data_IF_550546592667
#
_entry.id   IF_550546592667
#
_cell.length_a   1.000
_cell.length_b   1.000
_cell.length_c   1.000
_cell.angle_alpha   90.00
_cell.angle_beta   90.00
_cell.angle_gamma   90.00
#
_symmetry.space_group_name_H-M   'P 1'
#
loop_
_entity.id
_entity.type
_entity.pdbx_description
1 polymer ?
#
# COMPACT_ATOMS: atom_id res chain seq x y z
N UNK A 1 13.41 -11.07 -9.31
CA UNK A 1 13.45 -10.10 -8.10
C UNK A 1 15.20 -9.78 -7.97
N UNK A 2 15.74 -8.51 -8.09
CA UNK A 2 16.85 -8.14 -8.00
C UNK A 2 16.65 -7.26 -6.25
N UNK A 3 17.27 -7.75 -5.35
CA UNK A 3 17.23 -6.81 -4.23
C UNK A 3 18.33 -6.00 -4.34
N UNK A 4 17.74 -4.37 -4.20
CA UNK A 4 18.83 -3.54 -4.09
C UNK A 4 19.10 -2.90 -2.34
N UNK A 5 20.80 -2.52 -2.39
CA UNK A 5 21.10 -2.08 -0.83
C UNK A 5 19.48 -1.08 -0.02
N UNK A 6 19.97 -1.85 1.44
CA UNK A 6 19.13 -1.00 2.20
C UNK A 6 19.29 -1.16 3.60
N UNK A 7 19.28 -0.73 4.36
CA UNK A 7 18.61 -1.05 5.95
C UNK A 7 17.70 -0.45 6.75
N UNK A 8 17.03 -0.88 7.46
CA UNK A 8 16.28 -0.68 8.79
C UNK A 8 17.15 0.75 9.33
N UNK A 9 16.08 1.96 9.45
CA UNK A 9 16.96 3.31 9.70
C UNK A 9 18.08 3.90 9.10
N UNK A 10 18.43 3.37 7.74
CA UNK A 10 19.25 3.72 7.17
C UNK A 10 19.22 4.38 5.77
N UNK A 11 19.97 4.03 5.00
CA UNK A 11 19.61 4.64 3.41
C UNK A 11 19.06 3.43 2.96
N UNK A 12 17.78 3.51 1.91
CA UNK A 12 17.06 2.88 0.78
C UNK A 12 17.76 3.72 -0.72
N UNK A 13 18.56 2.44 -1.19
CA UNK A 13 18.96 3.01 -2.62
C UNK A 13 17.61 2.91 -3.76
N UNK A 14 16.69 2.86 -3.48
CA UNK A 14 15.52 3.21 -4.50
C UNK A 14 14.70 4.12 -4.01
N UNK A 15 14.73 4.33 -2.80
CA UNK A 15 14.18 6.00 -2.30
C UNK A 15 15.31 7.09 -3.02
N UNK A 16 16.66 6.94 -2.49
CA UNK A 16 17.43 7.56 -3.06
C UNK A 16 17.77 7.88 -4.47
N UNK A 17 17.43 6.51 -5.66
CA UNK A 17 17.07 6.94 -6.91
C UNK A 17 15.79 8.07 -7.25
N UNK A 18 14.70 7.75 -6.44
CA UNK A 18 13.39 8.46 -6.54
C UNK A 18 13.76 9.90 -6.21
N UNK A 19 14.39 10.61 -5.34
CA UNK A 19 15.08 11.34 -4.78
C UNK A 19 15.52 12.27 -5.81
N UNK A 20 17.15 11.43 -6.87
CA UNK A 20 17.76 12.18 -7.45
C UNK A 20 17.10 12.66 -8.81
N UNK A 21 16.31 11.20 -9.35
CA UNK A 21 15.68 11.65 -10.27
C UNK A 21 14.50 13.05 -10.11
N UNK A 22 13.84 13.37 -9.22
CA UNK A 22 13.04 13.94 -8.84
C UNK A 22 11.45 13.70 -9.11
N UNK A 23 11.27 12.33 -8.58
CA UNK A 23 10.25 12.32 -8.28
C UNK A 23 9.36 12.78 -7.67
N UNK A 24 8.04 13.26 -7.13
CA UNK A 24 7.78 13.78 -6.16
C UNK A 24 7.09 12.79 -5.05
N UNK A 25 7.54 11.59 -5.01
CA UNK A 25 7.19 10.65 -3.88
C UNK A 25 6.72 10.86 -2.56
N UNK A 26 7.22 11.37 -2.08
CA UNK A 26 6.82 12.70 -0.53
C UNK A 26 5.77 13.78 -0.56
N UNK A 27 5.43 13.93 -1.86
CA UNK A 27 4.56 15.29 -1.73
C UNK A 27 3.23 14.64 -1.77
N UNK A 28 2.35 15.51 -1.20
CA UNK A 28 0.78 15.32 -0.85
C UNK A 28 0.20 15.42 -2.15
N UNK A 29 -0.85 14.40 -2.62
CA UNK A 29 -1.29 14.45 -4.17
C UNK A 29 -2.31 15.50 -3.83
N UNK A 30 -2.69 16.38 -3.23
CA UNK A 30 -3.11 17.70 -3.72
C UNK A 30 -1.77 18.39 -4.32
N UNK A 31 -0.79 18.47 -3.73
CA UNK A 31 0.46 19.31 -4.04
C UNK A 31 1.19 18.85 -5.73
N UNK A 32 0.66 18.04 -5.50
CA UNK A 32 1.26 17.18 -7.12
C UNK A 32 0.30 17.49 -7.76
N UNK A 33 -1.09 17.59 -7.54
CA UNK A 33 -1.83 17.94 -8.45
C UNK A 33 -1.89 19.68 -8.72
N UNK A 34 -2.04 20.18 -7.97
CA UNK A 34 -1.43 21.82 -7.87
C UNK A 34 -0.24 22.02 -8.64
N UNK A 35 1.07 21.29 -8.73
CA UNK A 35 1.88 21.26 -9.63
C UNK A 35 2.06 20.88 -10.89
N UNK A 36 0.89 19.40 -11.22
CA UNK A 36 1.21 19.23 -12.77
C UNK A 36 -0.16 19.29 -13.02
N UNK A 37 -1.27 19.56 -12.40
CA UNK A 37 -3.00 19.43 -13.11
C UNK A 37 -3.46 18.43 -12.94
N UNK A 38 -4.98 18.09 -13.15
CA UNK A 38 -5.63 17.33 -13.13
C UNK A 38 -6.11 16.82 -14.10
N UNK A 39 -6.01 15.62 -14.75
CA UNK A 39 -6.72 15.51 -16.47
C UNK A 39 -7.54 13.75 -16.17
N UNK A 40 -8.17 13.47 -17.36
CA UNK A 40 -8.91 12.51 -17.14
C UNK A 40 -8.01 11.27 -17.75
N UNK A 41 -7.68 10.02 -18.02
CA UNK A 41 -7.26 9.24 -18.36
C UNK A 41 -7.36 8.61 -19.51
N UNK A 42 -6.88 8.47 -20.64
CA UNK A 42 -7.61 8.21 -21.93
C UNK A 42 -8.10 7.05 -22.34
N UNK A 43 -7.02 5.67 -21.66
CA UNK A 43 -7.53 3.99 -21.70
C UNK A 43 -8.51 4.16 -20.27
N UNK A 44 -7.81 4.62 -19.35
CA UNK A 44 -8.42 3.63 -18.43
C UNK A 44 -10.07 4.59 -17.40
N UNK A 45 -9.78 5.68 -18.31
CA UNK A 45 -11.10 6.81 -17.91
C UNK A 45 -11.11 7.48 -16.31
N UNK A 46 -9.59 7.16 -15.05
CA UNK A 46 -10.05 7.62 -14.24
C UNK A 46 -9.39 9.12 -13.89
N UNK A 47 -9.03 9.63 -12.97
CA UNK A 47 -8.31 10.85 -12.37
C UNK A 47 -6.91 10.60 -12.42
N UNK A 48 -6.19 11.10 -13.34
CA UNK A 48 -4.99 11.18 -13.41
C UNK A 48 -3.71 13.01 -13.25
N UNK A 49 -2.84 12.55 -12.36
CA UNK A 49 -2.02 13.78 -12.19
C UNK A 49 -0.47 13.52 -13.15
N UNK A 50 -0.45 13.21 -14.57
CA UNK A 50 0.71 12.73 -15.20
C UNK A 50 2.03 13.72 -15.16
N UNK A 51 2.92 13.14 -14.40
CA UNK A 51 3.99 13.48 -14.49
C UNK A 51 4.89 14.22 -15.68
N UNK A 52 5.34 15.22 -16.13
CA UNK A 52 6.01 15.60 -17.53
C UNK A 52 6.56 16.81 -17.23
N UNK A 53 7.75 16.45 -17.92
CA UNK A 53 8.65 15.18 -18.80
C UNK A 53 8.54 14.21 -17.38
N UNK A 54 8.66 12.59 -18.08
CA UNK A 54 8.87 11.84 -16.97
C UNK A 54 10.16 11.82 -16.35
N UNK A 55 9.92 11.62 -14.39
CA UNK A 55 11.33 11.63 -14.48
C UNK A 55 12.51 10.63 -14.55
N UNK A 56 11.61 9.34 -14.39
CA UNK A 56 12.54 8.21 -15.22
C UNK A 56 13.20 8.16 -16.41
N UNK A 57 13.20 9.03 -17.56
CA UNK A 57 13.35 9.31 -19.09
C UNK A 57 12.79 7.83 -19.52
N UNK A 58 11.84 7.37 -19.26
CA UNK A 58 10.98 6.28 -20.31
C UNK A 58 10.85 6.86 -21.28
N UNK A 59 11.11 5.80 -22.58
CA UNK A 59 10.79 5.58 -23.86
C UNK A 59 9.74 4.75 -24.09
N UNK A 60 8.66 4.98 -24.87
CA UNK A 60 7.64 4.20 -25.16
C UNK A 60 6.55 4.88 -24.24
N UNK A 61 6.33 5.28 -23.54
CA UNK A 61 5.16 5.92 -22.55
C UNK A 61 3.84 6.29 -23.41
N UNK A 62 2.85 5.57 -23.57
CA UNK A 62 1.57 5.89 -24.39
C UNK A 62 0.70 6.64 -23.16
N UNK A 63 1.46 6.69 -21.94
CA UNK A 63 0.52 7.29 -21.12
C UNK A 63 1.84 7.77 -19.81
N UNK A 64 1.57 9.09 -19.25
CA UNK A 64 2.90 9.49 -18.69
C UNK A 64 2.62 8.87 -16.96
N UNK A 65 3.79 8.69 -16.66
CA UNK A 65 3.89 8.34 -14.94
C UNK A 65 2.97 8.90 -13.96
N UNK A 66 1.88 8.35 -13.84
CA UNK A 66 1.29 9.43 -12.47
C UNK A 66 1.05 8.60 -11.62
N UNK A 67 0.58 9.38 -10.39
CA UNK A 67 0.16 8.79 -8.91
C UNK A 67 -1.23 7.71 -9.64
N UNK A 68 -0.83 6.47 -8.80
CA UNK A 68 -2.07 5.60 -8.94
C UNK A 68 -3.85 6.40 -8.66
N UNK A 69 -5.05 5.75 -9.51
CA UNK A 69 -6.17 6.52 -9.22
C UNK A 69 -6.94 6.59 -7.71
N UNK A 70 -6.49 5.40 -7.07
CA UNK A 70 -7.05 5.39 -5.74
C UNK A 70 -6.11 6.53 -4.45
N UNK A 71 -5.43 7.54 -4.95
CA UNK A 71 -4.37 8.36 -4.20
C UNK A 71 -5.43 9.74 -4.56
N UNK A 72 -6.01 9.65 -5.47
CA UNK A 72 -7.21 10.91 -5.64
C UNK A 72 -8.16 11.54 -5.19
N UNK A 73 -8.53 10.02 -4.73
CA UNK A 73 -9.86 10.15 -3.37
C UNK A 73 -8.76 10.60 -1.84
N UNK A 74 -7.68 10.58 -1.73
CA UNK A 74 -7.02 10.90 -0.62
C UNK A 74 -5.82 12.14 -0.74
N UNK A 75 -6.42 13.21 -1.20
CA UNK A 75 -5.67 14.65 -1.71
C UNK A 75 -4.69 14.93 -0.56
N UNK A 76 -5.04 14.47 0.33
CA UNK A 76 -4.05 14.75 1.71
C UNK A 76 -3.21 14.12 1.96
N UNK A 77 -3.45 12.61 1.21
CA UNK A 77 -1.72 11.47 1.78
C UNK A 77 -1.15 11.52 0.45
N UNK A 78 0.24 11.20 1.05
CA UNK A 78 0.75 10.77 -0.41
C UNK A 78 0.89 9.88 -1.45
N UNK A 79 1.25 9.61 -2.36
CA UNK A 79 0.84 8.77 -3.10
C UNK A 79 1.28 7.16 -2.79
N UNK A 80 0.44 6.17 -2.92
CA UNK A 80 1.10 4.54 -2.37
C UNK A 80 1.49 4.55 -3.64
N UNK A 81 1.64 4.79 -4.66
CA UNK A 81 2.45 4.53 -5.77
C UNK A 81 2.16 4.89 -7.11
N UNK A 82 2.97 5.19 -7.91
CA UNK A 82 3.36 5.01 -9.31
C UNK A 82 2.96 4.29 -10.37
N UNK A 83 2.18 4.58 -11.67
CA UNK A 83 2.29 4.14 -12.43
C UNK A 83 2.31 4.40 -13.82
N UNK A 84 2.93 4.16 -14.87
CA UNK A 84 2.74 4.29 -16.41
C UNK A 84 2.64 3.11 -17.40
N UNK A 85 2.22 3.31 -18.61
CA UNK A 85 2.35 2.00 -19.26
C UNK A 85 3.23 1.98 -20.77
N UNK A 86 4.37 1.39 -21.31
CA UNK A 86 4.95 1.65 -22.26
C UNK A 86 4.79 0.35 -23.65
N UNK A 87 4.77 1.18 -24.64
CA UNK A 87 4.26 0.31 -25.58
C UNK A 87 5.47 0.62 -26.85
N UNK A 88 6.00 -0.39 -27.18
CA UNK A 88 6.77 -0.09 -28.54
C UNK A 88 6.12 -0.96 -30.02
N UNK A 89 5.69 -1.91 -29.71
CA UNK A 89 5.07 -3.25 -30.19
C UNK A 89 3.65 -3.93 -29.73
N UNK A 90 3.19 -4.46 -30.78
CA UNK A 90 1.93 -5.00 -30.45
C UNK A 90 3.56 -6.87 -29.92
N UNK A 91 3.60 -6.82 -28.99
CA UNK A 91 4.73 -7.69 -28.55
C UNK A 91 4.99 -7.69 -26.90
N UNK A 92 4.18 -8.36 -26.04
CA UNK A 92 4.30 -7.94 -24.46
C UNK A 92 5.78 -8.09 -24.10
N UNK A 93 6.65 -9.38 -25.10
CA UNK A 93 7.61 -9.86 -24.50
C UNK A 93 8.82 -8.87 -24.95
N UNK A 94 8.39 -8.00 -25.73
CA UNK A 94 9.43 -6.97 -26.36
C UNK A 94 9.26 -5.19 -25.53
N UNK A 95 8.64 -5.71 -25.10
CA UNK A 95 7.42 -4.52 -24.78
C UNK A 95 8.10 -4.41 -22.93
N UNK A 96 8.19 -5.71 -22.12
CA UNK A 96 8.78 -6.00 -20.80
C UNK A 96 10.05 -5.75 -21.06
N UNK A 97 10.99 -6.47 -22.38
CA UNK A 97 12.39 -6.44 -22.56
C UNK A 97 12.69 -4.93 -23.14
N UNK A 98 11.71 -3.88 -23.66
CA UNK A 98 12.28 -2.49 -23.70
C UNK A 98 11.77 -1.55 -22.19
N UNK A 99 10.65 -2.12 -21.89
CA UNK A 99 10.84 -1.25 -20.01
C UNK A 99 11.89 -1.67 -19.02
N UNK A 100 12.30 -2.76 -19.11
CA UNK A 100 13.24 -3.67 -18.31
C UNK A 100 15.27 -2.91 -19.15
N UNK A 101 15.48 -2.67 -19.93
CA UNK A 101 16.83 -2.08 -20.68
C UNK A 101 17.12 -1.17 -20.15
N UNK A 102 15.80 0.24 -20.23
CA UNK A 102 15.80 1.42 -19.70
C UNK A 102 16.00 1.64 -17.97
N UNK A 103 15.45 0.53 -17.18
CA UNK A 103 15.28 0.51 -15.95
C UNK A 103 16.72 0.13 -15.30
N UNK A 104 17.02 -0.99 -15.95
CA UNK A 104 18.21 -1.79 -15.60
C UNK A 104 19.47 -0.74 -16.08
N UNK A 105 19.55 0.40 -17.03
CA UNK A 105 20.53 1.29 -16.79
C UNK A 105 20.38 2.24 -15.88
N UNK A 106 19.79 2.73 -14.92
CA UNK A 106 19.62 3.15 -13.92
C UNK A 106 19.50 2.38 -12.24
N UNK A 107 18.55 0.43 -12.33
CA UNK A 107 19.04 0.37 -10.95
C UNK A 107 19.86 -1.23 -11.50
N UNK A 108 20.69 -0.84 -12.36
CA UNK A 108 21.01 -2.72 -12.55
C UNK A 108 20.39 -3.62 -12.99
N UNK A 109 20.53 -4.71 -12.96
CA UNK A 109 20.21 -5.93 -13.81
C UNK A 109 19.31 -6.51 -13.26
N UNK A 110 18.20 -7.05 -13.30
CA UNK A 110 17.03 -7.92 -12.63
C UNK A 110 16.53 -9.08 -13.82
N UNK A 111 16.36 -10.45 -13.10
CA UNK A 111 15.69 -10.52 -13.74
C UNK A 111 14.68 -10.93 -14.23
N UNK A 112 14.13 -11.63 -15.54
CA UNK A 112 12.78 -11.12 -16.28
C UNK A 112 12.24 -13.05 -15.66
N UNK A 113 11.09 -12.86 -14.98
CA UNK A 113 10.72 -13.91 -14.46
C UNK A 113 9.16 -14.07 -14.93
N UNK A 114 8.86 -15.39 -15.52
CA UNK A 114 7.73 -15.64 -15.22
C UNK A 114 6.39 -16.29 -14.15
N UNK A 115 5.76 -15.27 -13.76
CA UNK A 115 4.76 -16.05 -12.76
C UNK A 115 3.33 -15.81 -13.34
N UNK A 116 2.93 -17.22 -12.80
CA UNK A 116 1.54 -17.71 -13.02
C UNK A 116 1.45 -17.11 -14.72
N UNK A 117 0.43 -16.08 -14.53
CA UNK A 117 -0.14 -15.42 -16.12
C UNK A 117 0.41 -13.90 -16.45
N UNK A 118 1.81 -14.08 -15.80
CA UNK A 118 2.40 -12.58 -15.89
C UNK A 118 4.03 -12.65 -16.19
N UNK A 119 4.64 -11.89 -16.83
CA UNK A 119 6.18 -11.77 -16.97
C UNK A 119 6.36 -10.95 -16.10
N UNK A 120 7.04 -10.66 -14.98
CA UNK A 120 7.78 -9.33 -14.49
C UNK A 120 9.10 -9.09 -14.29
N UNK A 121 9.53 -8.13 -13.88
CA UNK A 121 11.13 -7.59 -13.63
C UNK A 121 10.76 -6.51 -12.29
N UNK A 122 11.48 -7.01 -11.05
CA UNK A 122 11.37 -6.15 -9.89
C UNK A 122 12.68 -5.86 -9.38
N UNK A 123 12.98 -4.50 -9.28
CA UNK A 123 13.63 -4.23 -8.30
C UNK A 123 12.86 -3.85 -6.78
N UNK A 124 13.45 -4.28 -5.89
CA UNK A 124 13.31 -3.76 -4.10
C UNK A 124 14.61 -3.50 -2.92
N UNK A 125 13.92 -2.08 -2.39
CA UNK A 125 14.93 -2.08 -1.55
C UNK A 125 13.71 -1.93 -0.30
N UNK A 126 13.79 -2.89 0.62
CA UNK A 126 12.81 -2.85 1.66
C UNK A 126 11.33 -3.17 1.51
N UNK A 127 10.76 -1.60 1.98
CA UNK A 127 9.09 -1.36 1.46
C UNK A 127 9.14 -0.44 0.06
N UNK A 128 10.27 -0.34 -0.50
CA UNK A 128 10.23 0.26 -1.92
C UNK A 128 10.89 -0.75 -3.15
N UNK A 129 10.14 -0.56 -3.91
CA UNK A 129 10.00 -1.58 -5.42
C UNK A 129 9.84 -0.84 -6.35
N UNK A 130 10.64 -1.07 -7.41
CA UNK A 130 9.79 -0.38 -8.98
C UNK A 130 9.57 -2.08 -9.62
N UNK A 131 8.74 -2.49 -10.36
CA UNK A 131 7.92 -3.46 -11.49
C UNK A 131 7.83 -2.74 -12.68
N UNK A 132 7.99 -3.80 -13.48
CA UNK A 132 7.86 -3.92 -15.15
C UNK A 132 7.26 -5.15 -15.15
N UNK A 133 5.83 -5.18 -15.45
CA UNK A 133 5.16 -6.06 -15.91
C UNK A 133 4.53 -6.01 -17.28
N UNK A 134 3.65 -7.13 -17.64
CA UNK A 134 3.26 -7.64 -18.66
C UNK A 134 2.23 -8.83 -18.28
N UNK A 135 1.25 -8.89 -19.04
CA UNK A 135 -0.14 -10.20 -19.33
C UNK A 135 -0.67 -10.77 -20.59
N UNK A 136 0.13 -11.37 -21.16
CA UNK A 136 0.33 -11.95 -22.57
C UNK A 136 -0.44 -12.96 -22.43
N UNK A 137 -1.70 -12.24 -23.76
CA UNK A 137 -3.29 -13.23 -23.82
C UNK A 137 -3.14 -14.58 -23.73
N UNK A 138 -1.86 -15.46 -24.39
CA UNK A 138 -1.62 -16.60 -24.50
C UNK A 138 -0.94 -17.44 -22.81
N UNK A 139 -0.86 -16.48 -21.93
CA UNK A 139 -0.98 -16.88 -20.49
C UNK A 139 -2.24 -16.57 -19.37
N UNK A 140 -3.47 -15.97 -20.40
CA UNK A 140 -4.47 -15.68 -19.74
C UNK A 140 -5.36 -16.78 -19.94
N UNK A 141 -6.04 -17.45 -18.74
CA UNK A 141 -6.48 -18.61 -19.25
C UNK A 141 -8.10 -18.26 -18.63
N UNK A 142 -8.84 -16.91 -18.47
CA UNK A 142 -9.79 -16.33 -18.68
C UNK A 142 -9.96 -14.70 -19.59
N UNK A 143 -10.32 -14.95 -20.90
CA UNK A 143 -10.42 -13.78 -21.65
C UNK A 143 -11.34 -13.02 -20.44
N UNK A 144 -10.69 -12.09 -19.94
CA UNK A 144 -11.81 -11.11 -19.06
C UNK A 144 -12.08 -9.61 -20.31
N UNK A 145 -13.30 -9.17 -20.07
CA UNK A 145 -13.42 -7.73 -20.90
C UNK A 145 -12.87 -6.61 -20.33
N UNK A 146 -12.26 -5.99 -21.30
CA UNK A 146 -11.36 -5.05 -20.20
C UNK A 146 -11.73 -3.44 -20.86
N UNK A 147 -12.52 -2.67 -20.56
CA UNK A 147 -13.06 -1.88 -21.39
C UNK A 147 -11.52 -0.53 -21.98
N UNK A 148 -10.17 -0.48 -20.72
CA UNK A 148 -9.67 -0.58 -21.80
C UNK A 148 -8.48 -0.32 -22.32
N UNK A 149 -8.60 -2.03 -23.10
CA UNK A 149 -8.49 -2.54 -23.89
C UNK A 149 -8.86 -1.98 -25.47
N UNK A 150 -10.52 -1.82 -25.22
CA UNK A 150 -11.62 -1.10 -26.01
C UNK A 150 -11.39 -0.14 -26.36
N UNK A 151 -10.83 0.82 -25.49
CA UNK A 151 -10.33 2.34 -25.68
C UNK A 151 -9.03 2.80 -26.52
N UNK A 152 -8.41 1.81 -26.04
CA UNK A 152 -6.43 1.82 -26.58
C UNK A 152 -6.06 0.73 -26.78
N UNK A 153 -6.19 0.11 -27.66
CA UNK A 153 -5.85 -1.78 -28.42
C UNK A 153 -4.38 -1.89 -27.84
N UNK A 154 -3.56 -0.83 -27.61
CA UNK A 154 -1.75 -0.88 -27.26
C UNK A 154 -1.87 -1.58 -25.72
N UNK A 155 -2.90 -1.38 -24.99
CA UNK A 155 -2.74 -2.04 -23.79
C UNK A 155 -2.94 -3.53 -23.55
N UNK A 156 -3.49 -4.28 -24.20
CA UNK A 156 -2.89 -5.25 -24.34
C UNK A 156 -2.08 -5.99 -24.42
N UNK A 157 -0.67 -5.22 -24.60
CA UNK A 157 0.22 -5.60 -24.84
C UNK A 157 1.47 -4.99 -24.16
N UNK A 158 0.97 -3.60 -23.30
CA UNK A 158 1.81 -2.53 -23.02
C UNK A 158 2.63 -3.57 -21.82
N UNK A 159 3.56 -2.57 -21.44
CA UNK A 159 4.50 -3.03 -20.08
C UNK A 159 3.65 -1.87 -19.21
N UNK A 160 3.70 -2.58 -18.06
CA UNK A 160 3.13 -1.54 -16.65
C UNK A 160 4.77 -1.03 -16.19
N UNK A 161 4.74 -0.47 -16.26
CA UNK A 161 5.79 0.19 -15.10
C UNK A 161 5.56 0.46 -13.57
N UNK A 162 5.40 -0.01 -12.42
CA UNK A 162 4.83 0.47 -11.10
C UNK A 162 5.54 0.50 -9.98
N UNK A 163 6.02 2.04 -9.67
CA UNK A 163 6.49 2.09 -8.90
C UNK A 163 5.94 2.38 -7.28
N UNK A 164 6.12 1.81 -6.18
CA UNK A 164 6.10 2.08 -4.92
C UNK A 164 7.40 2.47 -3.95
N UNK A 165 7.18 3.81 -3.78
CA UNK A 165 8.08 4.42 -2.87
C UNK A 165 7.93 3.86 -1.14
N UNK A 166 7.25 3.37 -0.86
CA UNK A 166 7.37 2.88 0.41
C UNK A 166 7.52 3.93 1.45
N UNK A 167 6.53 4.73 1.24
CA UNK A 167 6.50 5.91 2.00
C UNK A 167 5.75 5.65 3.67
N UNK A 168 6.56 6.14 4.36
CA UNK A 168 5.44 6.03 6.01
C UNK A 168 5.96 7.69 6.48
N UNK A 169 5.20 8.26 7.44
CA UNK A 169 5.51 9.32 8.29
C UNK A 169 6.65 9.16 9.59
N UNK A 170 7.73 10.11 9.51
CA UNK A 170 8.25 9.53 10.46
C UNK A 170 7.39 9.87 11.98
N UNK A 171 7.95 9.15 13.41
CA UNK A 171 6.85 9.09 14.52
C UNK A 171 7.33 10.83 14.72
N UNK A 172 6.10 11.37 15.51
CA UNK A 172 6.23 12.94 16.11
C UNK A 172 7.03 12.67 17.49
N UNK A 173 7.54 13.25 18.37
CA UNK A 173 7.73 13.47 19.79
C UNK A 173 6.47 12.87 20.34
N UNK A 174 5.40 13.08 20.55
CA UNK A 174 3.95 12.53 21.34
C UNK A 174 4.04 10.93 21.02
N UNK A 175 4.15 10.79 19.73
CA UNK A 175 3.76 9.76 19.35
C UNK A 175 4.97 8.48 20.00
N UNK A 176 6.27 9.14 19.74
CA UNK A 176 7.25 8.92 19.88
C UNK A 176 7.53 7.85 21.28
N UNK A 177 7.05 9.14 22.59
CA UNK A 177 6.64 8.96 23.87
C UNK A 177 5.56 7.84 24.44
N UNK A 178 4.73 7.85 23.44
CA UNK A 178 3.29 6.66 23.50
C UNK A 178 4.33 5.11 23.10
N UNK A 179 5.09 5.30 22.17
CA UNK A 179 5.74 3.90 21.58
C UNK A 179 6.39 3.46 23.10
N UNK A 180 7.38 4.23 23.74
CA UNK A 180 8.29 4.19 24.21
C UNK A 180 7.33 3.96 25.59
N UNK A 181 5.97 3.97 26.06
CA UNK A 181 5.51 3.75 26.72
C UNK A 181 3.96 2.70 26.84
N UNK A 182 4.60 1.96 25.58
CA UNK A 182 3.76 1.03 25.22
C UNK A 182 3.27 -0.11 26.37
N UNK A 183 1.79 -0.52 26.57
CA UNK A 183 1.56 -1.51 27.47
C UNK A 183 0.74 -2.27 26.62
N UNK A 184 1.11 -3.40 25.83
CA UNK A 184 0.36 -4.75 25.32
C UNK A 184 -0.73 -4.55 25.90
N UNK A 185 -1.80 -5.42 25.15
CA UNK A 185 -3.31 -5.22 25.31
C UNK A 185 -3.62 -6.88 24.96
N UNK A 186 -3.23 -7.36 23.94
CA UNK A 186 -3.73 -8.80 23.19
C UNK A 186 -2.63 -8.49 21.84
N UNK A 187 -2.32 -9.95 21.93
CA UNK A 187 -1.53 -10.63 20.45
C UNK A 187 -2.66 -11.03 19.44
N UNK A 188 -2.11 -10.23 18.41
CA UNK A 188 -2.99 -10.49 16.67
C UNK A 188 -2.42 -10.90 16.20
N UNK A 189 -2.96 -11.65 15.16
CA UNK A 189 -2.91 -12.73 14.26
C UNK A 189 -3.66 -12.68 12.81
N UNK A 190 -2.99 -12.88 11.63
CA UNK A 190 -3.66 -12.37 10.80
C UNK A 190 -2.86 -12.68 9.16
N UNK A 191 -3.09 -12.06 7.97
CA UNK A 191 -2.59 -12.52 6.87
C UNK A 191 -1.21 -11.44 7.13
N UNK A 192 -0.22 -11.84 7.06
CA UNK A 192 0.76 -10.86 7.28
C UNK A 192 1.60 -10.06 7.94
N UNK A 193 1.10 -10.55 9.56
CA UNK A 193 1.86 -9.90 10.34
C UNK A 193 3.03 -9.88 10.54
N UNK A 194 4.05 -8.74 10.74
CA UNK A 194 5.09 -8.88 11.05
C UNK A 194 5.86 -9.29 12.43
N UNK A 195 6.75 -10.74 12.65
CA UNK A 195 7.16 -10.90 13.59
C UNK A 195 8.66 -10.22 13.91
N UNK A 196 8.99 -9.74 12.88
CA UNK A 196 10.48 -9.38 13.46
C UNK A 196 10.55 -7.91 13.07
N UNK A 197 11.37 -7.27 13.45
CA UNK A 197 11.43 -5.45 12.87
C UNK A 197 12.29 -5.32 11.36
N UNK A 198 12.83 -6.12 11.35
CA UNK A 198 13.40 -6.66 9.29
C UNK A 198 11.94 -6.73 8.77
N UNK A 199 11.59 -7.31 9.15
CA UNK A 199 9.91 -7.56 8.04
C UNK A 199 8.93 -6.82 8.22
N UNK A 200 9.04 -6.38 9.63
CA UNK A 200 8.10 -4.48 9.84
C UNK A 200 8.76 -3.53 8.82
N UNK A 201 10.18 -3.42 8.99
CA UNK A 201 10.46 -2.21 7.71
C UNK A 201 10.45 -2.84 6.46
N UNK A 202 10.78 -4.06 6.25
CA UNK A 202 10.33 -4.79 4.50
C UNK A 202 9.49 -4.61 4.00
N UNK A 203 8.34 -4.66 4.46
CA UNK A 203 6.92 -4.64 3.92
C UNK A 203 6.38 -3.00 3.31
N UNK A 204 6.08 -3.10 1.89
CA UNK A 204 5.50 -2.02 1.46
C UNK A 204 3.99 -1.62 1.91
N UNK A 205 3.56 -0.30 2.31
CA UNK A 205 2.84 0.19 2.78
C UNK A 205 1.88 -0.31 2.13
N UNK A 206 0.36 -0.91 2.27
CA UNK A 206 -0.52 -1.54 1.51
C UNK A 206 -2.15 -0.45 1.78
N UNK A 207 -1.67 -0.02 2.69
CA UNK A 207 -2.95 0.56 3.51
C UNK A 207 -3.15 2.20 3.07
N UNK A 208 -4.60 2.86 2.85
CA UNK A 208 -4.76 4.22 2.94
C UNK A 208 -5.13 4.92 3.94
N UNK A 209 -4.68 4.15 5.44
CA UNK A 209 -4.26 4.48 6.22
C UNK A 209 -2.97 6.16 6.74
N UNK A 210 -2.18 6.26 6.09
CA UNK A 210 -1.54 6.88 6.22
C UNK A 210 -1.45 7.89 7.26
N UNK A 211 -2.73 8.81 7.31
CA UNK A 211 -2.55 9.43 8.37
C UNK A 211 -1.91 8.81 10.55
N UNK A 212 -2.09 7.71 9.84
CA UNK A 212 -1.40 7.19 11.16
C UNK A 212 -0.43 6.01 11.08
N UNK A 213 -0.05 5.49 10.09
CA UNK A 213 1.08 5.07 10.05
C UNK A 213 2.02 5.54 9.68
N UNK A 214 3.25 4.99 10.60
CA UNK A 214 4.27 5.14 10.51
C UNK A 214 6.45 4.56 10.34
N UNK A 215 6.93 5.01 10.44
CA UNK A 215 8.35 4.23 10.55
C UNK A 215 8.40 3.90 11.98
N UNK A 216 8.77 2.27 11.70
CA UNK A 216 9.24 1.22 13.08
C UNK A 216 10.27 2.45 13.76
N UNK A 217 10.49 2.36 14.78
CA UNK A 217 11.94 2.40 15.28
C UNK A 217 12.86 1.05 15.21
N UNK A 218 14.03 1.44 15.54
CA UNK A 218 15.29 0.09 15.06
C UNK A 218 15.67 -0.59 16.47
N UNK A 219 14.94 -0.30 17.13
CA UNK A 219 15.50 -0.61 18.72
C UNK A 219 14.79 -0.72 19.85
N UNK A 220 13.44 -1.27 19.26
CA UNK A 220 12.46 -1.68 20.24
C UNK A 220 11.58 -2.44 19.13
N UNK A 221 10.98 -3.71 20.09
CA UNK A 221 10.77 -4.26 19.34
C UNK A 221 9.32 -5.15 20.03
N UNK A 222 9.18 -4.27 21.44
CA UNK A 222 7.73 -5.23 22.21
C UNK A 222 6.62 -4.76 21.74
N UNK A 223 6.26 -4.35 20.78
CA UNK A 223 5.12 -4.22 20.00
C UNK A 223 4.71 -5.04 18.63
N UNK A 224 5.47 -5.80 18.58
CA UNK A 224 5.29 -6.49 17.11
C UNK A 224 4.18 -7.61 17.39
N UNK A 225 3.20 -7.65 16.04
CA UNK A 225 2.13 -8.74 16.76
C UNK A 225 1.31 -8.25 17.80
N UNK A 226 1.27 -7.01 18.05
CA UNK A 226 0.53 -7.15 19.61
C UNK A 226 -0.54 -5.47 18.73
N UNK A 227 -1.71 -5.37 19.57
CA UNK A 227 -2.51 -4.40 19.98
C UNK A 227 -2.04 -3.80 21.55
N UNK A 228 -1.96 -2.84 21.54
CA UNK A 228 -1.74 -2.51 22.45
C UNK A 228 -1.53 -0.62 23.25
N UNK A 229 -1.66 0.33 24.24
CA UNK A 229 -1.76 1.60 24.35
C UNK A 229 -0.93 1.89 25.51
N UNK A 230 -0.68 3.64 25.01
CA UNK A 230 0.21 4.27 25.73
C UNK A 230 -0.48 3.98 27.26
N UNK A 231 0.78 4.56 27.69
CA UNK A 231 0.23 4.11 29.49
C UNK A 231 -0.59 5.17 30.05
N UNK A 232 -0.98 6.17 29.52
CA UNK A 232 -1.50 7.11 29.94
C UNK A 232 -3.11 7.07 28.88
N UNK A 233 -3.21 5.78 27.94
CA UNK A 233 -4.20 5.58 27.16
C UNK A 233 -4.41 6.36 26.02
N UNK A 234 -3.85 7.53 25.58
CA UNK A 234 -4.63 8.56 24.64
C UNK A 234 -4.06 7.66 23.85
N UNK A 235 -3.34 6.67 23.27
CA UNK A 235 -2.98 6.36 22.17
C UNK A 235 -2.94 4.79 21.92
N UNK A 236 -3.96 4.15 20.91
CA UNK A 236 -3.70 2.63 20.71
C UNK A 236 -2.83 3.03 19.21
N UNK A 237 -1.49 1.69 19.69
CA UNK A 237 -0.59 1.43 19.18
C UNK A 237 -0.91 -0.07 18.36
N UNK A 238 -0.93 -0.31 17.27
CA UNK A 238 -1.12 -1.86 16.70
C UNK A 238 -0.28 -1.87 15.74
N UNK A 239 0.59 -3.16 15.68
CA UNK A 239 1.75 -3.85 14.72
C UNK A 239 0.95 -5.11 13.63
N UNK A 240 0.44 -4.61 12.65
CA UNK A 240 -0.10 -5.74 11.93
C UNK A 240 1.55 -5.92 11.06
N UNK A 241 0.97 -5.72 9.68
CA UNK A 241 2.16 -5.71 8.73
C UNK A 241 2.75 -4.41 8.48
N UNK A 242 2.23 -3.46 9.08
CA UNK A 242 2.76 -2.17 9.56
C UNK A 242 2.31 -1.76 10.84
N UNK A 243 3.31 -0.56 11.35
CA UNK A 243 3.20 -0.13 12.72
C UNK A 243 2.19 1.25 12.68
N UNK A 244 0.92 1.27 13.49
CA UNK A 244 0.04 2.25 13.71
C UNK A 244 -0.20 3.26 15.09
N UNK A 245 -0.24 4.12 14.89
CA UNK A 245 -0.18 4.75 16.21
C UNK A 245 -1.00 5.62 16.23
N UNK A 246 -2.42 5.71 16.86
CA UNK A 246 -3.64 6.41 15.99
C UNK A 246 -4.40 7.06 17.87
N UNK A 247 -4.18 8.00 18.16
CA UNK A 247 -4.87 8.62 18.70
C UNK A 247 -6.43 8.28 19.38
N UNK A 248 -6.73 8.06 20.59
CA UNK A 248 -7.52 7.32 20.78
C UNK A 248 -8.62 8.20 21.03
N UNK A 249 -8.36 9.60 20.82
CA UNK A 249 -9.88 10.29 20.56
C UNK A 249 -10.11 10.75 19.04
N UNK A 250 -9.47 10.20 18.27
CA UNK A 250 -9.47 10.05 16.68
C UNK A 250 -10.35 8.83 16.46
N UNK A 251 -10.58 7.97 17.63
CA UNK A 251 -11.11 6.54 16.78
C UNK A 251 -12.55 6.77 16.91
N UNK A 252 -13.00 6.25 15.89
CA UNK A 252 -14.40 6.59 15.63
C UNK A 252 -15.36 5.35 16.12
N UNK A 253 -14.82 3.67 15.65
CA UNK A 253 -15.43 2.69 16.02
C UNK A 253 -14.64 1.53 15.43
N UNK A 254 -15.52 0.16 15.91
CA UNK A 254 -14.66 -1.02 15.65
C UNK A 254 -16.07 -1.86 14.39
N UNK A 255 -15.24 -2.09 13.47
CA UNK A 255 -16.03 -3.34 12.73
C UNK A 255 -15.52 -4.58 12.62
N UNK A 256 -16.14 -5.68 13.01
CA UNK A 256 -16.16 -6.70 12.98
C UNK A 256 -17.09 -7.61 12.08
N UNK A 257 -16.00 -7.67 10.65
CA UNK A 257 -16.80 -8.43 9.66
C UNK A 257 -16.55 -10.21 9.86
N UNK A 258 -17.41 -10.67 9.41
CA UNK A 258 -17.65 -11.73 9.42
C UNK A 258 -17.50 -12.48 8.13
N UNK A 259 -17.18 -13.34 7.48
CA UNK A 259 -17.21 -14.36 6.71
C UNK A 259 -17.85 -15.39 6.77
N UNK A 260 -18.48 -16.03 6.27
CA UNK A 260 -19.24 -17.41 6.01
C UNK A 260 -18.51 -18.12 4.83
N UNK A 261 -18.19 -20.06 5.49
CA UNK A 261 -17.51 -20.42 4.33
C UNK A 261 -18.69 -20.98 3.03
N UNK A 262 -18.30 -20.56 2.04
CA UNK A 262 -18.29 -20.73 0.91
C UNK A 262 -17.73 -21.77 -0.39
N UNK A 263 -16.73 -21.08 -1.19
CA UNK A 263 -15.15 -21.39 -1.65
C UNK A 263 -14.07 -21.30 -0.77
N UNK A 264 -14.15 -20.47 -0.30
CA UNK A 264 -12.65 -20.83 0.75
C UNK A 264 -13.45 -20.45 2.40
N UNK A 265 -12.33 -21.37 3.24
CA UNK A 265 -12.93 -21.77 4.51
C UNK A 265 -13.59 -20.55 5.73
N UNK A 266 -13.97 -19.17 4.87
CA UNK A 266 -14.69 -18.31 5.38
C UNK A 266 -13.77 -17.60 6.72
N UNK A 267 -14.27 -16.61 7.81
CA UNK A 267 -13.23 -16.57 8.76
C UNK A 267 -13.84 -14.60 9.46
N UNK A 268 -13.07 -14.25 10.09
CA UNK A 268 -13.55 -13.16 10.67
C UNK A 268 -12.43 -11.92 10.16
N UNK A 269 -12.60 -10.60 10.28
CA UNK A 269 -11.72 -9.87 10.00
C UNK A 269 -12.27 -8.05 10.95
N UNK A 270 -11.52 -8.22 11.75
CA UNK A 270 -11.55 -6.62 12.79
C UNK A 270 -10.45 -5.36 11.72
N UNK A 271 -11.37 -4.42 11.86
CA UNK A 271 -10.72 -2.71 11.37
C UNK A 271 -11.38 -1.88 12.47
N UNK A 272 -10.52 -1.01 12.65
CA UNK A 272 -10.52 0.50 13.43
C UNK A 272 -11.10 1.47 12.35
N UNK A 273 -12.46 1.79 12.60
CA UNK A 273 -12.81 3.10 12.06
C UNK A 273 -11.89 4.55 12.89
N UNK A 274 -11.55 5.43 12.25
CA UNK A 274 -11.19 6.47 12.41
C UNK A 274 -11.36 7.49 11.88
N UNK A 275 -11.46 8.87 12.51
CA UNK A 275 -11.51 10.55 11.68
C UNK A 275 -10.03 10.42 11.27
N UNK A 276 -9.72 10.51 9.76
CA UNK A 276 -8.60 11.35 9.47
C UNK A 276 -8.23 12.90 10.17
N UNK A 277 -7.17 13.21 9.78
CA UNK A 277 -7.04 15.03 10.46
C UNK A 277 -6.98 16.24 9.32
N UNK A 278 -7.91 16.66 10.13
CA UNK A 278 -8.32 17.83 9.05
C UNK A 278 -9.42 17.55 8.52
N UNK A 279 -10.04 16.00 8.10
CA UNK A 279 -11.33 16.11 7.32
C UNK A 279 -12.50 16.22 8.03
N UNK A 280 -13.36 16.41 7.28
CA UNK A 280 -15.19 16.52 7.92
C UNK A 280 -15.06 15.50 8.71
N UNK A 281 -16.58 15.32 9.61
CA UNK A 281 -16.78 14.23 10.42
C UNK A 281 -17.66 13.08 9.80
N UNK A 282 -17.86 13.05 8.49
CA UNK A 282 -18.41 12.53 8.06
C UNK A 282 -17.26 11.18 7.10
N UNK A 283 -16.40 11.90 7.45
CA UNK A 283 -15.04 11.18 6.55
C UNK A 283 -14.77 10.15 7.49
N UNK A 284 -14.68 8.98 7.49
CA UNK A 284 -14.00 8.03 8.06
C UNK A 284 -13.37 7.17 7.07
N UNK A 285 -11.88 6.82 7.96
CA UNK A 285 -10.84 5.74 7.21
C UNK A 285 -10.33 4.12 7.86
N UNK A 286 -10.44 3.16 7.65
CA UNK A 286 -10.12 2.10 8.35
C UNK A 286 -8.95 1.58 8.62
N UNK A 287 -8.43 1.21 9.53
CA UNK A 287 -7.03 0.15 9.89
C UNK A 287 -7.61 -1.26 10.08
N UNK A 288 -7.23 -2.37 9.03
CA UNK A 288 -7.20 -3.52 9.42
C UNK A 288 -6.43 -4.08 10.68
N UNK A 289 -7.05 -4.41 11.43
CA UNK A 289 -6.40 -4.32 12.75
C UNK A 289 -5.54 -6.30 13.05
N UNK A 290 -6.77 -7.48 12.42
CA UNK A 290 -6.71 -8.54 13.16
C UNK A 290 -7.12 -9.38 12.15
N UNK A 291 -6.92 -11.06 11.34
CA UNK A 291 -7.85 -11.63 10.78
C UNK A 291 -7.99 -13.12 11.30
N UNK A 292 -8.84 -13.76 10.82
CA UNK A 292 -9.01 -15.29 11.53
C UNK A 292 -9.74 -16.15 10.61
N UNK A 293 -9.39 -17.27 10.59
CA UNK A 293 -9.97 -18.51 9.49
C UNK A 293 -11.59 -18.71 10.57
N UNK A 294 -11.26 -18.61 12.10
CA UNK A 294 -12.49 -18.61 12.90
C UNK A 294 -13.54 -17.81 12.35
N UNK A 295 -14.61 -17.58 12.22
CA UNK A 295 -16.17 -16.87 12.29
C UNK A 295 -16.21 -16.11 13.91
N UNK A 296 -15.58 -16.40 14.81
CA UNK A 296 -15.95 -16.22 15.74
C UNK A 296 -14.52 -16.05 17.02
N UNK A 297 -13.35 -16.13 16.37
CA UNK A 297 -12.06 -16.00 16.81
C UNK A 297 -11.72 -14.63 17.31
N UNK A 298 -12.25 -13.74 16.55
CA UNK A 298 -12.09 -12.16 17.05
C UNK A 298 -13.21 -11.80 18.08
N UNK A 299 -14.11 -12.38 18.19
CA UNK A 299 -15.72 -11.89 19.10
C UNK A 299 -15.17 -11.04 20.25
N UNK A 300 -13.75 -11.51 21.37
CA UNK A 300 -13.93 -11.12 22.80
C UNK A 300 -12.70 -10.28 22.12
N UNK A 301 -11.96 -10.25 21.11
CA UNK A 301 -10.95 -9.21 21.07
C UNK A 301 -11.88 -7.95 20.79
N UNK A 302 -12.67 -8.04 19.88
CA UNK A 302 -13.44 -6.59 19.27
C UNK A 302 -13.99 -6.04 20.27
N UNK A 303 -15.17 -6.99 21.28
CA UNK A 303 -15.87 -6.72 22.30
C UNK A 303 -14.79 -5.80 23.54
N UNK A 304 -13.89 -6.52 23.95
CA UNK A 304 -12.54 -5.95 24.93
C UNK A 304 -12.34 -4.36 24.33
N UNK A 305 -11.82 -4.54 23.36
CA UNK A 305 -11.22 -3.25 22.29
C UNK A 305 -12.56 -2.14 22.48
N UNK A 306 -13.18 -2.24 22.32
CA UNK A 306 -14.63 -1.50 21.95
C UNK A 306 -14.76 -1.07 23.86
N UNK A 307 -14.91 -1.59 24.35
CA UNK A 307 -14.93 -1.52 25.54
C UNK A 307 -13.79 -0.53 26.67
N UNK A 308 -12.38 -1.13 26.03
CA UNK A 308 -11.69 -0.26 26.73
C UNK A 308 -11.06 1.54 25.53
N UNK A 309 -11.69 1.29 24.62
CA UNK A 309 -11.59 2.44 23.92
C UNK A 309 -13.09 3.52 24.19
N UNK A 310 -14.06 2.94 24.48
CA UNK A 310 -15.00 3.58 24.54
C UNK A 310 -16.21 3.58 23.29
N UNK A 311 -15.88 3.04 22.37
CA UNK A 311 -16.46 3.42 21.10
C UNK A 311 -16.84 1.99 20.77
N UNK A 312 -18.12 2.44 19.42
CA UNK A 312 -19.25 1.55 19.18
C UNK A 312 -18.64 0.23 18.58
N UNK A 313 -19.16 -1.29 18.48
CA UNK A 313 -18.41 -2.06 17.70
C UNK A 313 -19.69 -2.25 16.54
N UNK A 314 -19.20 -2.53 15.32
CA UNK A 314 -20.00 -2.83 14.65
C UNK A 314 -19.88 -4.06 14.26
N UNK A 315 -21.40 -4.99 13.59
CA UNK A 315 -21.13 -6.55 12.87
C UNK A 315 -22.38 -6.57 12.23
N UNK A 316 -22.03 -6.08 10.63
CA UNK A 316 -22.51 -6.59 9.72
C UNK A 316 -22.84 -8.03 9.32
N UNK A 317 -24.17 -7.74 8.95
CA UNK A 317 -24.88 -9.33 8.48
C UNK A 317 -23.39 -10.10 7.80
N UNK A 318 -23.14 -11.45 8.34
CA UNK A 318 -22.27 -12.08 8.00
C UNK A 318 -22.57 -12.53 5.96
N UNK A 319 -21.21 -12.56 5.62
CA UNK A 319 -21.57 -12.37 3.89
C UNK A 319 -20.70 -13.79 3.77
N UNK A 320 -21.10 -14.42 2.32
CA UNK A 320 -20.78 -15.83 1.88
C UNK A 320 -19.35 -15.39 0.91
N UNK A 321 -18.30 -16.01 1.32
CA UNK A 321 -16.76 -16.31 0.66
C UNK A 321 -17.02 -16.67 -0.60
N UNK A 322 -17.65 -15.72 -1.34
CA UNK A 322 -18.02 -15.77 -2.90
C UNK A 322 -16.81 -16.24 -3.98
#
# INVERSE_FOLDING_TARGET
MLELPWTPGGENALQNVLDNIGLPWRMRTEDIIARFGLSRHAGFDWEQSPIVPCPLGLDGLIYPLSPEPGAFSLRDQVPLSFSGEIWVKDDPIANIEHAFRQLANLLGPAPIIKSANTYTAEWRAGPAFISAMVWPAWLQHWPTENAAHERDGRLKTACLVRIKPGYRRPMSEEERAWLKSFSPFANIAGFGTAKTLYELWSIAPVSLAQDYLRLPPIDQDNFLGQIGFSADDRAMIASTSQLYIVPVAHITGLTLTKVLPAKGPGGAGLALSYRPHGMSDECHREIGLASSDGKDALNDLAFQLSERIGCALTIPEPQYDC
#
